data_IF_258154052950
#
_entry.id   IF_258154052950
#
_cell.length_a   1.000
_cell.length_b   1.000
_cell.length_c   1.000
_cell.angle_alpha   90.00
_cell.angle_beta   90.00
_cell.angle_gamma   90.00
#
_symmetry.space_group_name_H-M   'P 1'
#
loop_
_entity.id
_entity.type
_entity.pdbx_description
1 polymer ?
#
# COMPACT_ATOMS: atom_id res chain seq x y z
N UNK A 1 -0.66 14.51 2.10
CA UNK A 1 -2.34 15.16 1.53
C UNK A 1 -3.11 14.96 3.06
N UNK A 2 -4.19 15.63 2.81
CA UNK A 2 -5.22 15.32 3.65
C UNK A 2 -6.14 14.19 3.56
N UNK A 3 -7.16 13.02 4.53
CA UNK A 3 -7.76 12.02 4.08
C UNK A 3 -9.03 12.88 3.99
N UNK A 4 -9.56 12.29 3.12
CA UNK A 4 -10.98 12.87 2.64
C UNK A 4 -11.92 12.44 3.76
N UNK A 5 -12.13 10.88 4.48
CA UNK A 5 -12.71 10.71 5.30
C UNK A 5 -12.61 10.80 6.76
N UNK A 6 -11.33 10.68 7.51
CA UNK A 6 -10.87 11.49 8.75
C UNK A 6 -10.60 13.04 8.55
N UNK A 7 -11.43 13.94 9.27
CA UNK A 7 -11.13 14.84 9.19
C UNK A 7 -9.39 15.22 10.41
N UNK A 8 -8.99 16.37 9.54
CA UNK A 8 -7.64 16.67 10.35
C UNK A 8 -6.85 15.18 10.08
N UNK A 9 -6.61 14.00 9.47
CA UNK A 9 -5.61 12.87 9.58
C UNK A 9 -4.63 13.48 8.20
N UNK A 10 -3.12 13.38 8.26
CA UNK A 10 -2.58 13.72 7.16
C UNK A 10 -2.13 12.21 6.95
N UNK A 11 -2.36 11.71 5.61
CA UNK A 11 -1.86 10.83 4.63
C UNK A 11 -0.45 10.41 5.16
N UNK A 12 -0.24 9.17 5.45
CA UNK A 12 1.49 8.61 5.72
C UNK A 12 1.96 8.12 4.52
N UNK A 13 2.80 8.58 3.97
CA UNK A 13 3.55 8.44 2.97
C UNK A 13 4.21 6.83 3.03
N UNK A 14 4.06 6.11 2.36
CA UNK A 14 5.17 4.80 1.92
C UNK A 14 4.87 4.35 0.85
N UNK A 15 6.78 3.24 0.44
CA UNK A 15 6.50 2.85 -0.47
C UNK A 15 6.38 1.58 -0.34
N UNK A 16 5.51 0.56 -1.47
CA UNK A 16 5.41 -0.70 -1.15
C UNK A 16 6.15 -1.30 -2.65
N UNK A 17 6.87 -2.04 -2.92
CA UNK A 17 7.75 -2.68 -4.21
C UNK A 17 7.83 -1.46 -4.77
N UNK A 18 8.39 -0.57 -4.54
CA UNK A 18 8.58 1.08 -5.63
C UNK A 18 7.66 1.84 -5.70
N UNK A 19 6.37 1.53 -5.49
CA UNK A 19 5.59 2.32 -5.86
C UNK A 19 5.33 3.68 -4.56
N UNK A 20 4.77 4.29 -4.79
CA UNK A 20 4.29 5.35 -3.77
C UNK A 20 2.68 5.62 -3.75
N UNK A 21 2.75 5.36 -2.64
CA UNK A 21 1.43 4.74 -1.65
C UNK A 21 1.16 5.71 -0.55
N UNK A 22 0.17 6.77 -0.45
CA UNK A 22 -0.37 7.72 0.56
C UNK A 22 -1.64 6.31 1.32
N UNK A 23 -0.83 6.37 3.19
CA UNK A 23 -1.90 6.14 3.34
C UNK A 23 -2.78 6.48 5.01
N UNK A 24 -4.06 6.78 5.18
CA UNK A 24 -4.35 6.84 6.37
C UNK A 24 -4.22 6.30 7.35
N UNK A 25 -3.37 6.55 8.76
CA UNK A 25 -3.44 5.44 9.93
C UNK A 25 -4.72 5.38 10.68
N UNK A 26 -5.73 6.48 10.70
CA UNK A 26 -6.85 6.93 11.46
C UNK A 26 -7.54 5.31 10.68
N UNK A 27 -8.38 5.74 9.40
CA UNK A 27 -9.25 4.73 8.48
C UNK A 27 -8.58 3.78 8.26
N UNK A 28 -7.23 3.25 7.16
CA UNK A 28 -6.34 2.38 6.61
C UNK A 28 -6.88 3.03 5.26
N UNK A 29 -7.07 3.27 4.16
CA UNK A 29 -7.53 4.63 3.35
C UNK A 29 -6.33 3.76 2.47
N UNK A 30 -6.05 3.69 1.30
CA UNK A 30 -5.49 3.99 0.02
C UNK A 30 -5.30 4.83 -0.69
N UNK A 31 -4.76 6.02 -0.84
CA UNK A 31 -4.51 6.76 -2.06
C UNK A 31 -3.66 6.68 -2.77
N UNK A 32 -3.34 6.58 -4.30
CA UNK A 32 -2.88 6.09 -5.19
C UNK A 32 -2.70 7.26 -6.56
N UNK A 33 -2.23 7.65 -6.56
CA UNK A 33 -1.79 8.71 -8.31
C UNK A 33 -2.70 7.76 -9.02
N UNK A 34 -3.28 8.20 -10.44
CA UNK A 34 -3.45 7.82 -11.77
C UNK A 34 -1.95 7.29 -12.52
N UNK A 35 -1.68 6.16 -12.57
CA UNK A 35 -1.05 5.52 -12.90
C UNK A 35 -0.09 4.71 -11.98
N UNK A 36 0.00 5.02 -10.87
CA UNK A 36 0.66 3.49 -9.68
C UNK A 36 -0.04 3.03 -9.44
N UNK A 37 -1.58 3.09 -9.36
CA UNK A 37 -2.24 1.62 -9.41
C UNK A 37 -1.74 0.70 -10.67
N UNK A 38 -1.76 1.10 -11.63
CA UNK A 38 -1.23 -0.27 -12.68
C UNK A 38 -0.45 -0.26 -12.64
N UNK A 39 0.72 0.34 -12.63
CA UNK A 39 1.75 -0.58 -11.89
C UNK A 39 2.00 -1.50 -10.84
N UNK A 40 0.86 -1.42 -10.05
CA UNK A 40 0.64 -2.34 -8.44
C UNK A 40 0.32 -3.24 -8.89
N UNK A 41 -0.66 -3.07 -9.87
CA UNK A 41 -2.05 -4.73 -10.14
C UNK A 41 -0.87 -5.11 -11.35
N UNK A 42 -0.20 -5.15 -12.03
CA UNK A 42 0.89 -5.79 -12.44
C UNK A 42 1.67 -6.59 -11.81
N UNK A 43 2.21 -5.66 -10.57
CA UNK A 43 3.04 -6.30 -9.42
C UNK A 43 2.58 -7.32 -8.64
N UNK A 44 1.38 -6.88 -8.30
CA UNK A 44 0.69 -7.87 -7.35
C UNK A 44 -0.13 -9.17 -7.57
N UNK A 45 0.12 -9.59 -9.12
CA UNK A 45 -0.09 -10.35 -9.77
C UNK A 45 1.06 -11.61 -9.69
N UNK A 46 2.15 -11.18 -9.62
CA UNK A 46 3.36 -11.72 -10.10
C UNK A 46 3.73 -11.76 -8.45
N UNK A 47 3.82 -11.61 -7.30
CA UNK A 47 4.45 -12.01 -5.86
C UNK A 47 3.89 -13.67 -5.76
N UNK A 48 5.09 -14.22 -5.79
CA UNK A 48 4.82 -15.98 -5.33
C UNK A 48 4.19 -15.44 -3.89
N UNK A 49 3.26 -16.53 -3.26
CA UNK A 49 2.71 -16.44 -2.44
C UNK A 49 3.54 -16.23 -0.85
N UNK A 50 3.44 -15.61 0.33
CA UNK A 50 5.07 -15.98 0.98
C UNK A 50 4.80 -17.16 1.21
N UNK A 51 6.06 -18.17 1.50
CA UNK A 51 6.48 -19.50 1.36
C UNK A 51 6.39 -19.36 3.11
N UNK A 52 5.49 -20.27 3.62
CA UNK A 52 5.55 -20.31 5.31
C UNK A 52 6.89 -20.81 5.04
N UNK A 53 7.48 -20.26 5.66
CA UNK A 53 9.13 -19.96 6.76
C UNK A 53 8.90 -21.59 7.80
N UNK A 54 8.97 -22.45 6.88
CA UNK A 54 9.41 -23.29 8.47
C UNK A 54 10.24 -23.18 8.75
N UNK A 55 9.49 -23.13 10.13
CA UNK A 55 10.63 -23.17 11.57
C UNK A 55 11.08 -24.32 11.47
N UNK A 56 12.35 -24.26 11.82
CA UNK A 56 13.25 -25.45 12.18
C UNK A 56 13.07 -25.44 13.20
N UNK A 57 12.55 -26.44 13.49
CA UNK A 57 12.68 -27.16 15.14
C UNK A 57 13.78 -27.39 15.82
#
# INVERSE_FOLDING_TARGET
MQCPTCIDAVLAMTSRQGVEIDYCPNCRGVWLDRGELDKLIERAGNEPPPRPQASSA
#
